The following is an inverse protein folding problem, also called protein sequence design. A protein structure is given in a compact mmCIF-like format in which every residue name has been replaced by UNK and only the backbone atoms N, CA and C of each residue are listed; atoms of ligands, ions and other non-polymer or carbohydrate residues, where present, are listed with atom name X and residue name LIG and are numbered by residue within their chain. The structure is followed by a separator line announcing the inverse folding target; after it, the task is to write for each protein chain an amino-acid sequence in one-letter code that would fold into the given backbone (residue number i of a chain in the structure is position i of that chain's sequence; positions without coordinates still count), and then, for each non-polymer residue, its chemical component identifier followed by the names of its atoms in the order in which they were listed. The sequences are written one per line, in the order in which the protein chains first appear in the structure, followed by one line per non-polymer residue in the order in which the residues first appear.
data_IF_812903482108
#
_entry.id   IF_812903482108
#
_cell.length_a   1.000
_cell.length_b   1.000
_cell.length_c   1.000
_cell.angle_alpha   90.00
_cell.angle_beta   90.00
_cell.angle_gamma   90.00
#
_symmetry.space_group_name_H-M   'P 1'
#
loop_
_entity.id
_entity.type
_entity.pdbx_description
1 polymer ?
#
# COMPACT_ATOMS: atom_id res chain seq x y z
N UNK A 1 -2.24 -40.70 49.70
CA UNK A 1 -3.44 -39.67 49.88
C UNK A 1 -2.20 -38.20 50.22
N UNK A 2 -1.89 -37.21 49.65
CA UNK A 2 -2.91 -36.53 48.49
C UNK A 2 -2.03 -36.07 47.32
N UNK A 3 -2.68 -36.27 45.91
CA UNK A 3 -2.08 -35.68 44.93
C UNK A 3 -2.63 -33.92 45.00
N UNK A 4 -1.27 -33.36 44.97
CA UNK A 4 -1.57 -31.33 44.76
C UNK A 4 -1.40 -31.69 43.45
N UNK A 5 -2.99 -31.25 42.97
CA UNK A 5 -3.40 -30.81 41.56
C UNK A 5 -2.84 -29.07 41.61
N UNK A 6 -1.96 -28.70 40.95
CA UNK A 6 -1.87 -27.35 40.75
C UNK A 6 -2.72 -26.75 39.40
N UNK A 7 -3.83 -26.46 40.43
CA UNK A 7 -4.91 -25.73 39.05
C UNK A 7 -4.26 -24.78 37.98
N UNK A 8 -4.13 -25.08 36.75
CA UNK A 8 -3.92 -24.32 35.61
C UNK A 8 -5.43 -23.26 35.17
N UNK A 9 -4.62 -21.65 35.92
CA UNK A 9 -5.97 -20.82 35.06
C UNK A 9 -5.89 -20.62 33.53
N UNK A 10 -7.05 -20.78 33.16
CA UNK A 10 -6.83 -20.48 31.53
C UNK A 10 -7.74 -18.75 31.73
N UNK A 11 -7.68 -18.18 30.43
CA UNK A 11 -7.63 -17.18 30.31
C UNK A 11 -6.76 -15.46 30.26
N UNK A 12 -5.89 -16.45 29.42
CA UNK A 12 -4.95 -15.34 28.60
C UNK A 12 -6.35 -14.76 27.43
N UNK A 13 -6.65 -13.61 27.64
CA UNK A 13 -7.71 -13.16 26.74
C UNK A 13 -7.14 -12.21 26.38
N UNK A 14 -6.52 -12.23 25.15
CA UNK A 14 -5.68 -11.25 24.11
C UNK A 14 -7.15 -10.14 23.93
N UNK A 15 -7.02 -9.09 25.40
CA UNK A 15 -7.89 -7.79 24.71
C UNK A 15 -6.60 -7.08 23.78
N UNK A 16 -6.88 -7.16 22.29
CA UNK A 16 -6.70 -6.40 21.70
C UNK A 16 -7.49 -4.84 21.88
N UNK A 17 -6.83 -3.96 23.06
CA UNK A 17 -7.59 -2.64 23.41
C UNK A 17 -6.51 -1.83 21.58
N UNK A 18 -7.28 -1.74 20.95
CA UNK A 18 -7.15 -0.41 19.83
C UNK A 18 -7.43 1.00 20.83
N UNK A 19 -6.08 1.49 21.15
CA UNK A 19 -5.61 2.72 21.90
C UNK A 19 -5.93 3.16 20.47
N UNK A 20 -6.75 4.62 20.46
CA UNK A 20 -7.01 5.46 19.68
C UNK A 20 -5.97 6.15 19.33
N UNK A 21 -5.28 6.89 18.39
CA UNK A 21 -4.74 8.09 18.21
C UNK A 21 -3.43 7.53 18.50
N UNK A 22 -2.85 6.99 17.32
CA UNK A 22 -1.48 7.33 17.08
C UNK A 22 -1.19 8.72 16.79
N UNK A 23 -0.90 9.69 17.85
CA UNK A 23 -0.01 10.91 17.43
C UNK A 23 1.17 10.46 16.38
N UNK A 24 1.14 10.41 14.76
CA UNK A 24 1.99 10.50 13.92
C UNK A 24 2.81 11.17 14.69
N UNK A 25 3.72 11.26 14.90
CA UNK A 25 5.00 11.90 15.16
C UNK A 25 5.35 11.92 13.89
N UNK A 26 5.63 13.42 13.49
CA UNK A 26 6.27 13.75 12.50
C UNK A 26 7.42 13.96 11.72
N UNK A 27 7.47 12.34 12.00
CA UNK A 27 8.76 11.79 11.06
C UNK A 27 8.93 12.10 9.94
N UNK A 28 10.29 13.06 9.69
CA UNK A 28 10.44 13.58 8.51
C UNK A 28 11.24 12.52 7.54
N UNK A 29 10.50 11.95 6.37
CA UNK A 29 11.55 10.81 5.51
C UNK A 29 11.67 11.33 4.64
N UNK A 30 12.08 12.78 4.52
CA UNK A 30 12.75 12.72 3.31
C UNK A 30 14.37 13.07 3.07
N UNK A 31 14.84 12.42 4.24
CA UNK A 31 16.31 12.13 3.56
C UNK A 31 16.77 10.68 4.14
N UNK A 32 15.47 10.00 4.58
CA UNK A 32 15.95 8.35 4.16
C UNK A 32 15.76 7.43 3.54
N UNK A 33 16.71 6.35 3.25
CA UNK A 33 16.64 5.57 2.21
C UNK A 33 15.67 4.46 3.08
N UNK A 34 14.82 4.10 1.92
CA UNK A 34 13.92 3.30 2.71
C UNK A 34 14.45 1.90 1.43
N UNK A 35 14.07 0.57 2.29
CA UNK A 35 14.24 -0.63 1.62
C UNK A 35 13.18 -0.70 0.65
N UNK A 36 13.23 -0.71 -0.73
CA UNK A 36 12.53 -0.90 -1.80
C UNK A 36 11.41 -2.07 -1.95
N UNK A 37 10.54 -1.99 -2.22
CA UNK A 37 9.27 -3.11 -1.90
C UNK A 37 9.39 -4.71 -1.96
N UNK A 38 10.71 -4.90 -2.98
CA UNK A 38 10.82 -6.01 -3.95
C UNK A 38 12.13 -6.62 -2.93
N UNK A 39 13.45 -5.49 -2.51
CA UNK A 39 14.00 -6.26 -1.37
C UNK A 39 13.07 -6.62 -0.15
N UNK A 40 12.69 -6.07 0.20
CA UNK A 40 11.49 -6.39 1.30
C UNK A 40 10.68 -7.68 0.94
N UNK A 41 9.95 -8.30 -0.29
CA UNK A 41 9.70 -9.32 -0.26
C UNK A 41 10.86 -10.53 -0.40
N UNK A 42 11.71 -9.92 -0.75
CA UNK A 42 12.70 -11.47 -1.10
C UNK A 42 13.51 -11.52 0.28
N UNK A 43 13.52 -10.10 1.13
CA UNK A 43 14.10 -10.99 2.74
C UNK A 43 13.40 -11.50 3.32
N UNK A 44 12.02 -11.72 3.43
CA UNK A 44 10.76 -12.41 3.97
C UNK A 44 10.99 -13.89 3.19
N UNK A 45 10.97 -13.59 2.25
CA UNK A 45 10.80 -14.89 1.02
C UNK A 45 12.44 -15.90 1.55
N UNK A 46 13.34 -15.21 2.04
CA UNK A 46 14.96 -15.59 2.16
C UNK A 46 14.48 -16.72 3.67
N UNK A 47 13.89 -15.48 4.62
CA UNK A 47 13.85 -15.67 5.94
C UNK A 47 12.91 -17.01 5.99
N UNK A 48 11.71 -16.80 5.46
CA UNK A 48 10.81 -18.20 5.23
C UNK A 48 11.36 -19.29 5.25
N UNK A 49 12.12 -19.28 4.07
CA UNK A 49 13.04 -20.86 3.48
C UNK A 49 14.11 -21.18 4.80
N UNK A 50 14.88 -20.37 5.28
CA UNK A 50 16.06 -20.80 5.88
C UNK A 50 14.76 -21.03 7.46
N UNK A 51 13.89 -21.25 7.38
CA UNK A 51 12.88 -21.41 8.55
C UNK A 51 13.00 -22.70 8.42
N UNK A 52 12.26 -23.24 6.96
CA UNK A 52 11.39 -24.07 6.72
C UNK A 52 13.24 -25.24 6.00
N UNK A 53 13.86 -24.98 6.22
CA UNK A 53 15.07 -25.24 6.15
C UNK A 53 15.95 -25.71 8.25
N UNK A 54 15.35 -25.22 8.61
CA UNK A 54 15.44 -25.22 10.19
C UNK A 54 17.03 -24.11 10.38
N UNK A 55 17.49 -23.61 9.15
CA UNK A 55 18.87 -22.64 9.40
C UNK A 55 18.90 -21.36 10.56
N UNK A 56 17.18 -21.18 11.18
CA UNK A 56 16.56 -20.24 11.58
C UNK A 56 15.60 -20.58 12.51
N UNK A 57 15.95 -19.99 13.70
CA UNK A 57 14.81 -20.20 15.16
C UNK A 57 13.96 -19.77 14.65
N UNK A 58 12.63 -19.96 15.08
CA UNK A 58 11.23 -19.44 15.24
C UNK A 58 11.88 -17.80 15.78
N UNK A 59 12.40 -17.42 16.99
CA UNK A 59 12.65 -16.23 17.12
C UNK A 59 13.12 -15.16 16.13
N UNK A 60 14.21 -15.43 15.42
CA UNK A 60 15.28 -15.22 14.51
C UNK A 60 14.28 -14.94 13.65
N UNK A 61 13.40 -15.39 12.99
CA UNK A 61 12.25 -15.48 11.86
C UNK A 61 11.31 -14.40 12.16
N UNK A 62 10.74 -14.86 13.28
CA UNK A 62 10.03 -13.41 14.18
C UNK A 62 10.81 -11.84 13.87
N UNK A 63 11.95 -11.76 14.20
CA UNK A 63 12.58 -10.55 14.49
C UNK A 63 12.55 -9.58 12.86
N UNK A 64 13.50 -11.02 11.78
CA UNK A 64 13.29 -10.75 10.39
C UNK A 64 11.57 -10.02 10.17
N UNK A 65 10.88 -10.75 10.36
CA UNK A 65 9.14 -9.99 9.94
C UNK A 65 8.80 -8.80 10.51
N UNK A 66 9.04 -8.78 11.66
CA UNK A 66 8.90 -7.08 12.29
C UNK A 66 9.71 -5.96 11.75
N UNK A 67 10.95 -6.31 11.61
CA UNK A 67 11.74 -5.29 10.87
C UNK A 67 11.50 -5.06 9.02
N UNK A 68 10.86 -5.92 8.94
CA UNK A 68 10.15 -5.79 7.56
C UNK A 68 8.85 -5.13 7.16
N UNK A 69 8.31 -5.55 8.75
CA UNK A 69 6.95 -4.60 9.03
C UNK A 69 7.30 -3.09 9.33
N UNK A 70 8.03 -3.51 9.62
CA UNK A 70 8.54 -1.79 10.15
C UNK A 70 8.87 -0.75 8.99
N UNK A 71 9.97 -1.49 8.00
CA UNK A 71 10.01 -0.79 6.77
C UNK A 71 9.24 -0.76 6.09
N UNK A 72 8.36 -1.94 5.74
CA UNK A 72 7.03 -1.22 4.91
C UNK A 72 5.86 -0.04 5.44
N UNK A 73 5.56 0.07 6.76
CA UNK A 73 5.21 0.88 7.53
C UNK A 73 5.60 2.07 7.44
N UNK A 74 7.12 2.28 7.84
CA UNK A 74 7.89 3.79 7.24
C UNK A 74 7.82 4.29 5.55
N UNK A 75 7.30 3.28 4.25
CA UNK A 75 7.37 3.49 3.55
C UNK A 75 5.68 3.71 3.20
N UNK A 76 4.97 3.58 3.72
CA UNK A 76 3.48 3.78 3.77
C UNK A 76 3.27 5.33 4.05
N UNK A 77 3.75 5.84 5.46
CA UNK A 77 4.19 6.67 6.47
C UNK A 77 4.48 7.98 5.56
N UNK A 78 5.19 7.87 4.37
CA UNK A 78 5.73 8.55 3.47
C UNK A 78 5.52 8.95 2.23
N UNK A 79 4.57 7.54 1.63
CA UNK A 79 3.80 7.51 0.54
C UNK A 79 2.39 8.74 1.41
N UNK A 80 1.78 8.63 2.44
CA UNK A 80 0.65 9.57 2.90
C UNK A 80 1.58 10.42 3.45
N UNK A 81 2.62 11.04 3.68
CA UNK A 81 3.04 12.39 4.12
C UNK A 81 2.95 12.93 2.21
N UNK A 82 3.60 12.49 1.45
CA UNK A 82 3.63 12.70 0.12
C UNK A 82 2.66 13.12 -0.42
N UNK A 83 1.59 12.34 -0.25
CA UNK A 83 0.14 12.37 -0.24
C UNK A 83 -0.25 13.81 -0.29
N UNK A 84 -0.57 14.17 1.39
CA UNK A 84 -1.15 15.12 2.00
C UNK A 84 -0.40 16.45 0.98
N UNK A 85 0.80 16.34 1.20
CA UNK A 85 1.94 17.35 0.34
C UNK A 85 1.45 17.65 -1.43
N UNK A 86 1.05 16.79 -1.74
CA UNK A 86 0.09 16.74 -3.15
C UNK A 86 -0.97 17.13 -3.16
N UNK A 87 -1.89 16.81 -2.17
CA UNK A 87 -3.18 17.86 -1.92
C UNK A 87 -3.05 19.26 -1.76
N UNK A 88 -2.26 19.18 -0.98
CA UNK A 88 -1.88 20.83 -0.55
C UNK A 88 -1.22 21.92 -1.93
N UNK A 89 -0.87 21.23 -3.22
CA UNK A 89 -0.23 21.52 -4.49
C UNK A 89 1.37 22.23 -4.35
N UNK A 90 2.07 21.26 -3.19
CA UNK A 90 3.61 21.84 -2.54
C UNK A 90 4.43 20.67 -3.05
N UNK A 91 3.96 20.01 -3.71
CA UNK A 91 4.83 18.63 -4.13
C UNK A 91 5.29 19.05 -6.24
N UNK A 92 6.57 18.87 -6.24
CA UNK A 92 6.60 18.62 -7.40
C UNK A 92 6.54 16.93 -8.03
N UNK A 93 6.53 16.62 -9.39
CA UNK A 93 6.48 15.21 -10.07
C UNK A 93 7.30 14.47 -9.59
N UNK A 94 8.80 14.89 -9.35
CA UNK A 94 9.64 14.17 -8.80
C UNK A 94 9.47 13.56 -7.01
N UNK A 95 8.94 14.48 -6.36
CA UNK A 95 9.09 14.19 -5.07
C UNK A 95 7.36 13.23 -4.84
N UNK A 96 6.69 13.08 -5.92
CA UNK A 96 5.98 11.85 -5.85
C UNK A 96 6.26 10.86 -6.16
N UNK A 97 7.12 10.95 -7.60
CA UNK A 97 7.78 9.50 -8.04
C UNK A 97 8.42 9.26 -6.48
N UNK A 98 9.18 9.84 -6.29
CA UNK A 98 9.69 9.48 -4.69
C UNK A 98 8.90 8.83 -3.14
N UNK A 99 8.02 9.71 -3.55
CA UNK A 99 7.42 9.32 -2.23
C UNK A 99 6.69 7.65 -2.35
N UNK A 100 6.36 7.19 -3.50
CA UNK A 100 5.01 6.55 -3.80
C UNK A 100 6.10 4.85 -4.22
N UNK A 101 7.64 5.80 -4.36
CA UNK A 101 8.69 4.64 -4.53
C UNK A 101 8.33 4.38 -6.56
N UNK A 102 7.90 5.13 -7.02
CA UNK A 102 6.89 4.75 -8.66
C UNK A 102 8.41 5.15 -9.54
N UNK A 103 8.84 4.70 -10.29
CA UNK A 103 9.60 4.86 -11.87
C UNK A 103 9.18 5.56 -12.64
N UNK A 104 9.81 6.65 -13.19
CA UNK A 104 8.99 7.62 -14.40
C UNK A 104 8.27 6.47 -15.38
N UNK A 105 8.57 5.31 -15.99
CA UNK A 105 7.96 4.71 -16.38
C UNK A 105 6.41 4.35 -16.00
N UNK A 106 6.64 4.08 -14.74
CA UNK A 106 5.01 3.82 -14.07
C UNK A 106 4.21 4.61 -13.78
N UNK A 107 4.80 5.60 -14.04
CA UNK A 107 3.92 7.26 -13.97
C UNK A 107 3.54 7.08 -15.79
N UNK A 108 4.77 6.89 -16.60
CA UNK A 108 4.13 7.33 -17.56
C UNK A 108 3.04 6.56 -18.50
N UNK A 109 3.54 5.28 -18.19
CA UNK A 109 2.66 4.01 -18.48
C UNK A 109 1.12 4.49 -17.93
N UNK A 110 0.58 4.91 -16.72
CA UNK A 110 -0.34 4.88 -15.91
C UNK A 110 -1.24 6.23 -16.55
N UNK A 111 -0.38 7.03 -16.64
CA UNK A 111 -0.64 8.29 -17.29
C UNK A 111 -1.02 8.21 -19.26
N UNK A 112 -0.64 7.49 -19.79
CA UNK A 112 -0.75 6.88 -20.95
C UNK A 112 -2.06 5.74 -20.78
N UNK A 113 -2.71 5.20 -19.90
CA UNK A 113 -3.52 4.64 -19.77
C UNK A 113 -4.86 5.46 -19.61
N UNK A 114 -5.01 6.26 -18.83
CA UNK A 114 -5.68 7.03 -18.32
C UNK A 114 -6.05 8.04 -19.19
N UNK A 115 -5.02 8.01 -20.35
CA UNK A 115 -5.45 9.05 -22.01
C UNK A 115 -6.40 7.83 -22.78
N UNK A 116 -5.81 6.73 -22.64
CA UNK A 116 -6.74 5.73 -23.62
C UNK A 116 -8.01 5.55 -23.06
N UNK A 117 -8.48 5.86 -21.75
CA UNK A 117 -9.36 5.57 -20.79
C UNK A 117 -10.44 6.70 -21.29
N UNK A 118 -9.83 7.91 -21.20
CA UNK A 118 -10.67 8.97 -21.85
C UNK A 118 -11.03 9.61 -22.74
N UNK A 119 -10.38 9.06 -23.85
CA UNK A 119 -10.32 8.83 -25.14
C UNK A 119 -11.74 8.19 -25.73
N UNK A 120 -11.69 6.97 -25.04
CA UNK A 120 -12.39 5.91 -25.25
C UNK A 120 -13.81 6.55 -24.94
N UNK A 121 -13.74 7.20 -23.57
CA UNK A 121 -15.13 7.64 -23.07
C UNK A 121 -15.52 8.89 -23.99
N UNK A 122 -14.79 9.77 -24.53
CA UNK A 122 -15.18 10.52 -25.59
C UNK A 122 -15.80 10.24 -26.03
N UNK A 123 -14.98 9.41 -27.61
CA UNK A 123 -15.57 9.17 -28.73
C UNK A 123 -17.20 7.87 -28.22
N UNK A 124 -16.81 7.37 -26.97
CA UNK A 124 -18.61 6.47 -26.64
C UNK A 124 -19.54 7.71 -26.88
N UNK A 125 -19.26 9.34 -26.08
CA UNK A 125 -20.19 10.11 -25.49
C UNK A 125 -20.35 10.11 -26.51
N UNK A 126 -19.44 10.97 -28.05
CA UNK A 126 -19.43 11.72 -29.34
C UNK A 126 -20.62 10.71 -29.81
N UNK A 127 -20.45 8.95 -30.12
CA UNK A 127 -21.81 7.91 -30.64
C UNK A 127 -23.05 8.11 -30.07
N UNK A 128 -22.74 8.20 -29.07
CA UNK A 128 -24.20 8.36 -28.49
C UNK A 128 -24.86 9.34 -28.68
N UNK A 129 -24.03 10.34 -28.36
CA UNK A 129 -25.06 12.03 -29.15
C UNK A 129 -25.67 12.25 -30.40
N UNK A 130 -24.70 10.98 -31.50
CA UNK A 130 -24.99 10.86 -32.99
C UNK A 130 -26.12 10.18 -33.04
N UNK A 131 -26.42 8.85 -32.28
CA UNK A 131 -27.05 8.06 -31.73
C UNK A 131 -28.75 8.61 -31.90
N UNK A 132 -28.37 10.09 -30.59
CA UNK A 132 -29.70 10.68 -30.24
C UNK A 132 -30.35 11.31 -31.21
N UNK A 133 -29.33 12.18 -31.37
CA UNK A 133 -29.48 12.93 -32.72
C UNK A 133 -30.50 12.41 -34.26
N UNK A 134 -30.04 11.04 -34.64
CA UNK A 134 -30.13 10.21 -35.46
C UNK A 134 -32.02 9.72 -35.07
N UNK A 135 -31.65 9.17 -33.87
CA UNK A 135 -33.59 8.67 -33.77
C UNK A 135 -34.32 10.30 -33.25
N UNK A 136 -33.57 11.16 -32.72
CA UNK A 136 -34.62 11.99 -32.83
C UNK A 136 -35.27 12.60 -34.51
N UNK A 137 -34.25 12.40 -35.13
CA UNK A 137 -34.62 12.91 -36.41
C UNK A 137 -35.67 12.12 -37.63
N UNK A 138 -35.57 11.14 -37.10
CA UNK A 138 -36.67 9.98 -37.35
C UNK A 138 -37.82 9.78 -36.70
N UNK A 139 -38.81 10.96 -35.68
CA UNK A 139 -39.86 11.44 -35.28
C UNK A 139 -40.37 12.42 -35.87
N UNK A 140 -40.53 13.03 -37.14
CA UNK A 140 -41.38 14.18 -38.16
C UNK A 140 -41.39 14.49 -39.01
N UNK A 141 -41.76 13.42 -39.90
CA UNK A 141 -42.54 14.42 -40.91
C UNK A 141 -43.81 13.62 -41.40
#
# INVERSE_FOLDING_TARGET
MQVESALIPSHAQCTLMISDSVQLTDVNYDNVVLPRRAQLDQEMYEAKLARDEGRISPSQYCEVLVRCMQARQARLDRGMQGLRRAMQGEDTRELINRNFDLSESDVNESREQARRIIMLKLENWRRSEQGILRRRGTGGF
#
